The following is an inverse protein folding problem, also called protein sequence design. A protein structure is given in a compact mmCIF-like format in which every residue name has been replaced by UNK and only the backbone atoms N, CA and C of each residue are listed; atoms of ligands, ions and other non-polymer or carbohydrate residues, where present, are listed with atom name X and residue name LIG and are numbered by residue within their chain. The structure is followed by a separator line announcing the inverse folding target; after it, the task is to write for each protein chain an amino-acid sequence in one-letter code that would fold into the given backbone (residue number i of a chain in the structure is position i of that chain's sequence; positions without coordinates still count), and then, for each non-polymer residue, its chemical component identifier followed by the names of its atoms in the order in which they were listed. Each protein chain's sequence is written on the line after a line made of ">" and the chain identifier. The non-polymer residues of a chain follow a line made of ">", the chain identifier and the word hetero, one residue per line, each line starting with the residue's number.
data_IF_017547486095
#
_entry.id   IF_017547486095
#
_cell.length_a   1.000
_cell.length_b   1.000
_cell.length_c   1.000
_cell.angle_alpha   90.00
_cell.angle_beta   90.00
_cell.angle_gamma   90.00
#
_symmetry.space_group_name_H-M   'P 1'
#
loop_
_entity.id
_entity.type
_entity.pdbx_description
1 polymer ?
#
# COMPACT_ATOMS: atom_id res chain seq x y z
N UNK A 1 -8.02 -1.10 12.00
CA UNK A 1 -6.86 -2.09 12.96
C UNK A 1 -5.36 -1.08 12.92
N UNK A 2 -5.16 -0.21 14.03
CA UNK A 2 -4.27 -0.04 14.59
C UNK A 2 -2.85 -0.80 14.52
N UNK A 3 -2.74 -1.63 13.69
CA UNK A 3 -1.68 -2.44 14.42
C UNK A 3 -0.41 -2.22 14.90
N UNK A 4 0.67 -2.66 15.45
CA UNK A 4 1.75 -2.44 15.84
C UNK A 4 3.08 -1.93 14.59
N UNK A 5 2.70 -1.50 14.01
CA UNK A 5 3.67 -0.54 12.67
C UNK A 5 5.16 -0.32 13.76
N UNK A 6 6.43 -1.09 13.73
CA UNK A 6 7.52 -0.22 14.23
C UNK A 6 8.45 -0.09 13.16
N UNK A 7 8.61 0.98 13.85
CA UNK A 7 10.08 1.94 12.68
C UNK A 7 11.36 0.95 12.80
N UNK A 8 11.92 0.80 11.48
CA UNK A 8 13.22 0.35 11.66
C UNK A 8 13.76 1.16 10.25
N UNK A 9 15.15 1.04 9.96
CA UNK A 9 16.12 1.61 9.63
C UNK A 9 16.67 0.80 8.19
N UNK A 10 16.06 -0.26 7.98
CA UNK A 10 16.34 -1.16 7.28
C UNK A 10 14.99 -1.98 6.92
N UNK A 11 14.40 -1.17 5.95
CA UNK A 11 13.12 -1.56 5.27
C UNK A 11 13.44 -3.07 3.57
N UNK A 12 13.23 -4.46 4.46
CA UNK A 12 13.39 -5.19 3.16
C UNK A 12 11.75 -5.07 2.35
N UNK A 13 12.67 -5.86 0.98
CA UNK A 13 11.51 -6.49 0.23
C UNK A 13 10.31 -7.48 0.97
N UNK A 14 9.33 -7.55 0.65
CA UNK A 14 8.33 -8.41 1.32
C UNK A 14 8.03 -7.76 2.81
N UNK A 15 8.28 -6.92 3.27
CA UNK A 15 8.31 -6.02 4.79
C UNK A 15 7.11 -5.06 4.55
N UNK A 16 6.29 -5.36 5.38
CA UNK A 16 5.28 -3.94 5.66
C UNK A 16 5.67 -2.52 5.73
N UNK A 17 5.89 -1.88 4.52
CA UNK A 17 5.96 -0.45 4.91
C UNK A 17 4.64 0.96 4.72
N UNK A 18 4.58 1.45 5.10
CA UNK A 18 4.32 2.97 5.69
C UNK A 18 4.06 2.96 4.07
N UNK A 19 2.94 3.69 3.60
CA UNK A 19 2.45 4.08 1.94
C UNK A 19 0.69 5.43 2.00
N UNK A 20 1.19 6.12 1.43
CA UNK A 20 -0.09 7.13 0.86
C UNK A 20 -0.79 6.87 0.19
N UNK A 21 -1.95 5.95 0.46
CA UNK A 21 -3.04 5.76 -0.87
C UNK A 21 -4.52 6.86 -1.22
N UNK A 22 -4.59 6.87 -2.17
CA UNK A 22 -5.79 7.80 -2.30
C UNK A 22 -7.23 6.94 -1.17
N UNK A 23 -7.87 8.32 -0.47
CA UNK A 23 -8.96 7.50 0.46
C UNK A 23 -10.60 6.86 -0.75
N UNK A 24 -11.11 6.07 -0.37
CA UNK A 24 -12.08 5.51 -1.65
C UNK A 24 -13.12 6.67 -1.31
N UNK A 25 -13.60 7.47 -0.40
CA UNK A 25 -14.34 8.37 -0.77
C UNK A 25 -13.69 9.94 -1.26
N UNK A 26 -14.56 9.88 -2.43
CA UNK A 26 -13.84 11.72 -2.98
C UNK A 26 -15.16 12.14 -3.13
N UNK A 27 -14.58 13.49 -2.71
CA UNK A 27 -14.99 14.97 -2.93
C UNK A 27 -14.95 15.63 -4.39
N UNK A 28 -16.32 15.78 -4.74
CA UNK A 28 -15.85 16.97 -5.67
C UNK A 28 -16.11 18.25 -5.61
N UNK A 29 -15.64 18.96 -5.98
CA UNK A 29 -15.08 20.19 -5.57
C UNK A 29 -14.44 21.39 -7.49
N UNK A 30 -15.47 22.14 -7.62
CA UNK A 30 -15.43 22.79 -9.13
C UNK A 30 -15.30 21.70 -9.96
N UNK A 31 -16.16 20.57 -10.31
CA UNK A 31 -16.01 19.57 -11.07
C UNK A 31 -14.36 18.89 -10.94
N UNK A 32 -13.69 19.10 -10.34
CA UNK A 32 -12.68 18.09 -9.75
C UNK A 32 -12.53 16.92 -9.16
N UNK A 33 -12.80 16.20 -9.09
CA UNK A 33 -12.07 14.98 -8.22
C UNK A 33 -11.51 15.17 -7.10
N UNK A 34 -11.00 15.34 -5.95
CA UNK A 34 -10.05 15.03 -4.76
C UNK A 34 -10.30 13.91 -4.41
N UNK A 35 -9.36 13.21 -4.20
CA UNK A 35 -9.05 12.13 -3.34
C UNK A 35 -8.24 12.56 -1.99
N UNK A 36 -8.80 12.45 -1.02
CA UNK A 36 -8.06 12.37 1.17
C UNK A 36 -7.26 11.23 0.37
N UNK A 37 -5.86 11.82 1.52
CA UNK A 37 -4.73 11.31 1.32
C UNK A 37 -4.69 10.18 2.72
N UNK A 38 -4.86 9.17 2.41
CA UNK A 38 -4.70 8.06 3.88
C UNK A 38 -2.97 7.47 4.00
N UNK A 39 -2.95 7.60 4.81
CA UNK A 39 -1.45 6.76 5.06
C UNK A 39 -2.16 5.47 6.08
N UNK A 40 -1.83 4.40 5.25
CA UNK A 40 -1.83 3.30 5.46
C UNK A 40 -0.81 2.36 5.85
N UNK A 41 -0.55 0.90 6.05
CA UNK A 41 0.37 -0.13 5.63
C UNK A 41 0.45 -1.11 4.82
N UNK A 42 1.11 -1.79 3.89
CA UNK A 42 1.16 -2.86 3.03
C UNK A 42 2.04 -3.55 2.97
N UNK A 43 2.42 -4.56 1.91
CA UNK A 43 3.59 -5.11 1.77
C UNK A 43 4.07 -4.32 0.82
N UNK A 44 5.89 -4.31 0.65
CA UNK A 44 6.47 -4.31 -0.63
C UNK A 44 6.79 -5.53 -1.16
N UNK A 45 5.74 -5.72 -1.97
CA UNK A 45 5.83 -6.65 -3.30
C UNK A 45 4.64 -6.69 -3.85
N UNK A 46 4.61 -6.59 -4.80
CA UNK A 46 2.89 -6.57 -5.20
C UNK A 46 2.61 -8.12 -5.49
N UNK A 47 1.17 -8.65 -5.04
CA UNK A 47 0.40 -9.98 -5.04
C UNK A 47 -0.78 -9.72 -5.64
N UNK A 48 -0.59 -10.01 -7.03
CA UNK A 48 -1.85 -9.82 -7.82
C UNK A 48 -3.17 -10.56 -7.55
N UNK A 49 -4.11 -10.11 -7.64
CA UNK A 49 -5.37 -10.61 -7.09
C UNK A 49 -5.54 -12.21 -7.58
N UNK A 50 -4.85 -12.50 -8.97
CA UNK A 50 -4.98 -13.85 -9.50
C UNK A 50 -3.98 -14.82 -9.47
N UNK A 51 -3.15 -14.25 -8.42
CA UNK A 51 -1.66 -14.65 -7.71
C UNK A 51 -2.62 -16.24 -7.01
N UNK A 52 -1.75 -17.32 -7.20
CA UNK A 52 -2.20 -18.62 -6.54
C UNK A 52 -1.66 -18.89 -4.96
N UNK A 53 -0.51 -17.99 -4.60
CA UNK A 53 -0.20 -17.71 -3.13
C UNK A 53 0.69 -16.35 -3.39
N UNK A 54 1.04 -16.00 -2.06
CA UNK A 54 1.63 -14.05 -1.69
C UNK A 54 3.69 -14.63 -2.25
N UNK A 55 4.29 -16.15 -2.55
CA UNK A 55 5.33 -16.08 -2.46
C UNK A 55 5.78 -15.48 -4.27
N UNK A 56 4.71 -15.29 -5.10
CA UNK A 56 4.59 -14.40 -6.39
C UNK A 56 5.20 -13.00 -6.05
N UNK A 57 4.97 -12.27 -4.78
CA UNK A 57 5.03 -11.01 -4.63
C UNK A 57 6.86 -10.55 -4.07
N UNK A 58 7.34 -11.69 -4.23
CA UNK A 58 8.90 -12.00 -3.76
C UNK A 58 9.75 -11.87 -5.08
N UNK A 59 9.05 -11.93 -6.13
CA UNK A 59 10.18 -11.30 -7.39
C UNK A 59 8.87 -9.78 -8.15
N UNK A 60 7.92 -9.18 -7.45
CA UNK A 60 7.01 -8.06 -8.05
C UNK A 60 7.42 -6.91 -6.82
N UNK A 61 8.41 -6.90 -6.22
CA UNK A 61 8.96 -5.43 -5.58
C UNK A 61 9.23 -4.61 -6.40
N UNK A 62 9.51 -4.39 -7.38
CA UNK A 62 10.34 -3.58 -8.21
C UNK A 62 9.14 -3.30 -9.77
N UNK A 63 8.89 -2.13 -10.42
CA UNK A 63 8.19 -2.43 -11.73
C UNK A 63 9.06 -1.08 -12.58
#
# INVERSE_FOLDING_TARGET
>A
MRGSWQPHWNVAPTATAALIAPHAEVEEANGTVVHERLLTYARWGLVPHWAKDESLGNRLFNA
#
